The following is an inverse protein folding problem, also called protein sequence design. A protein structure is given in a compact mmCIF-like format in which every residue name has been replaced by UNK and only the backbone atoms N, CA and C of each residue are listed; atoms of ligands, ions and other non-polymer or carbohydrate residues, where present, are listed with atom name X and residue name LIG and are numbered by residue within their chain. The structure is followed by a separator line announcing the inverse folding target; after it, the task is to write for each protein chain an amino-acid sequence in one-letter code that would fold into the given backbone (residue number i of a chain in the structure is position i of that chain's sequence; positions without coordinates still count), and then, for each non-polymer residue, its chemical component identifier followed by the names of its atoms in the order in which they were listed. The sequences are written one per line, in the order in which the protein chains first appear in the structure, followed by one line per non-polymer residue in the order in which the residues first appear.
data_IF_872073044859
#
_entry.id   IF_872073044859
#
_cell.length_a   1.000
_cell.length_b   1.000
_cell.length_c   1.000
_cell.angle_alpha   90.00
_cell.angle_beta   90.00
_cell.angle_gamma   90.00
#
_symmetry.space_group_name_H-M   'P 1'
#
loop_
_entity.id
_entity.type
_entity.pdbx_description
1 polymer ?
#
# COMPACT_ATOMS: atom_id res chain seq x y z
N UNK A 1 20.20 -84.08 23.14
CA UNK A 1 18.75 -83.93 22.50
C UNK A 1 18.92 -82.04 21.93
N UNK A 2 19.53 -81.83 20.99
CA UNK A 2 19.30 -80.71 20.53
C UNK A 2 18.48 -80.38 19.42
N UNK A 3 17.18 -79.18 19.85
CA UNK A 3 16.73 -78.75 18.49
C UNK A 3 16.97 -77.47 18.41
N UNK A 4 17.23 -77.26 17.29
CA UNK A 4 17.87 -75.84 15.94
C UNK A 4 16.59 -75.66 15.76
N UNK A 5 16.30 -74.36 15.92
CA UNK A 5 14.84 -73.90 15.38
C UNK A 5 15.74 -72.38 13.81
N UNK A 6 14.97 -72.68 13.15
CA UNK A 6 15.41 -71.62 11.77
C UNK A 6 14.25 -71.05 11.84
N UNK A 7 14.51 -69.88 12.24
CA UNK A 7 13.58 -68.71 12.01
C UNK A 7 13.49 -67.89 10.43
N UNK A 8 12.79 -68.06 9.57
CA UNK A 8 12.53 -66.81 8.46
C UNK A 8 12.25 -65.76 8.82
N UNK A 9 13.13 -65.09 8.83
CA UNK A 9 12.84 -63.57 8.63
C UNK A 9 12.41 -63.08 7.11
N UNK A 10 10.99 -62.64 6.93
CA UNK A 10 10.65 -62.25 5.82
C UNK A 10 10.61 -60.42 6.11
N UNK A 11 11.39 -60.30 4.96
CA UNK A 11 11.83 -58.49 4.94
C UNK A 11 10.48 -58.26 4.22
N UNK A 12 9.43 -57.42 4.42
CA UNK A 12 8.38 -56.48 4.01
C UNK A 12 8.92 -55.38 3.74
N UNK A 13 9.29 -54.53 2.48
CA UNK A 13 9.60 -53.73 2.05
C UNK A 13 8.28 -52.36 1.72
N UNK A 14 8.06 -51.92 2.86
CA UNK A 14 7.33 -50.82 2.92
C UNK A 14 8.09 -49.95 2.34
N UNK A 15 7.90 -49.72 0.93
CA UNK A 15 7.31 -48.48 0.31
C UNK A 15 7.10 -47.04 1.04
N UNK A 16 7.57 -46.37 1.30
CA UNK A 16 6.72 -45.00 2.29
C UNK A 16 6.57 -44.23 0.95
N UNK A 17 5.84 -44.02 0.00
CA UNK A 17 5.65 -42.80 -0.80
C UNK A 17 5.82 -41.41 -0.11
N UNK A 18 6.77 -40.90 0.44
CA UNK A 18 6.43 -39.40 0.83
C UNK A 18 5.26 -38.60 -0.20
N UNK A 19 4.22 -38.22 0.27
CA UNK A 19 3.67 -37.03 0.11
C UNK A 19 4.30 -36.05 0.11
N UNK A 20 4.22 -35.39 -1.56
CA UNK A 20 4.93 -34.04 -1.24
C UNK A 20 3.75 -33.35 -0.98
N UNK A 21 3.65 -32.49 0.05
CA UNK A 21 2.39 -31.48 -0.07
C UNK A 21 2.43 -30.21 -1.25
N UNK A 22 1.57 -30.84 -1.60
CA UNK A 22 0.97 -30.30 -3.43
C UNK A 22 1.19 -28.69 -3.13
N UNK A 23 1.64 -28.39 -4.09
CA UNK A 23 2.29 -26.40 -4.34
C UNK A 23 0.61 -26.09 -4.45
N UNK A 24 -0.38 -25.44 -3.38
CA UNK A 24 -1.77 -25.34 -3.04
C UNK A 24 -1.54 -24.19 -4.49
N UNK A 25 -2.47 -24.80 -5.36
CA UNK A 25 -2.66 -23.62 -6.46
C UNK A 25 -2.40 -22.07 -6.23
N UNK A 26 -1.83 -21.95 -6.57
CA UNK A 26 -2.13 -19.99 -7.09
C UNK A 26 -3.62 -19.70 -7.77
N UNK A 27 -3.84 -19.11 -7.16
CA UNK A 27 -5.43 -18.61 -7.55
C UNK A 27 -4.63 -18.06 -8.54
N UNK A 28 -5.71 -17.65 -9.70
CA UNK A 28 -5.01 -16.65 -10.56
C UNK A 28 -5.37 -15.09 -10.20
N UNK A 29 -4.46 -14.04 -10.89
CA UNK A 29 -4.67 -12.98 -10.04
C UNK A 29 -5.69 -12.61 -10.80
N UNK A 30 -6.39 -11.89 -9.64
CA UNK A 30 -7.91 -11.34 -9.57
C UNK A 30 -7.66 -10.05 -10.61
N UNK A 31 -8.53 -10.05 -11.99
CA UNK A 31 -8.66 -8.81 -12.37
C UNK A 31 -8.41 -7.43 -11.57
N UNK A 32 -8.07 -6.31 -12.23
CA UNK A 32 -7.85 -5.44 -11.71
C UNK A 32 -9.20 -4.78 -11.61
N UNK A 33 -9.70 -4.24 -10.86
CA UNK A 33 -11.23 -3.37 -10.31
C UNK A 33 -10.92 -1.71 -10.25
N UNK A 34 -10.72 -0.93 -11.48
CA UNK A 34 -10.84 0.53 -11.28
C UNK A 34 -12.29 1.18 -11.30
N UNK A 35 -12.41 2.45 -10.34
CA UNK A 35 -13.95 2.82 -10.19
C UNK A 35 -13.44 4.13 -11.58
N UNK A 36 -14.60 4.63 -12.12
CA UNK A 36 -14.79 5.63 -13.23
C UNK A 36 -13.48 6.52 -11.89
N UNK A 37 -13.83 7.69 -13.14
CA UNK A 37 -12.62 8.74 -12.63
C UNK A 37 -13.48 9.32 -12.51
N UNK A 38 -13.56 10.64 -10.89
CA UNK A 38 -14.22 11.84 -10.38
C UNK A 38 -14.45 12.78 -11.33
N UNK A 39 -15.75 13.07 -11.44
CA UNK A 39 -16.34 14.38 -12.35
C UNK A 39 -16.41 15.87 -11.41
N UNK A 40 -16.63 16.97 -12.00
CA UNK A 40 -17.01 18.00 -10.47
C UNK A 40 -18.81 17.81 -10.64
N UNK A 41 -19.04 18.04 -9.57
CA UNK A 41 -20.40 17.76 -9.16
C UNK A 41 -20.59 16.04 -8.80
N UNK A 42 -19.67 15.41 -8.74
CA UNK A 42 -19.45 13.84 -7.65
C UNK A 42 -19.30 13.96 -6.33
N UNK A 43 -20.57 13.49 -5.74
CA UNK A 43 -20.02 13.29 -4.23
C UNK A 43 -18.89 12.77 -3.52
N UNK A 44 -18.41 12.96 -2.86
CA UNK A 44 -17.44 11.75 -1.88
C UNK A 44 -17.41 12.02 -0.73
N UNK A 45 -17.22 11.00 -0.09
CA UNK A 45 -16.96 11.02 1.43
C UNK A 45 -15.63 11.41 2.00
N UNK A 46 -15.66 11.66 3.14
CA UNK A 46 -14.33 11.99 4.19
C UNK A 46 -14.46 11.43 5.18
N UNK A 47 -13.60 9.83 5.48
CA UNK A 47 -13.66 9.04 6.73
C UNK A 47 -12.16 9.03 7.36
N UNK A 48 -12.40 8.74 9.50
CA UNK A 48 -11.61 8.64 9.77
C UNK A 48 -11.43 7.41 10.12
N UNK A 49 -10.52 5.93 9.31
CA UNK A 49 -10.67 4.89 9.67
C UNK A 49 -9.36 4.80 11.02
N UNK A 50 -8.57 5.71 11.27
CA UNK A 50 -7.30 5.35 11.99
C UNK A 50 -7.23 6.48 12.69
N UNK A 51 -6.40 7.78 13.22
CA UNK A 51 -6.60 8.66 14.18
C UNK A 51 -7.53 9.95 13.65
N UNK A 52 -7.92 11.12 14.83
CA UNK A 52 -8.77 11.98 14.28
C UNK A 52 -8.10 13.27 13.46
N UNK A 53 -8.95 14.06 13.08
CA UNK A 53 -7.87 14.63 11.97
C UNK A 53 -8.35 16.28 13.03
N UNK A 54 -7.33 17.06 12.46
CA UNK A 54 -7.57 18.69 13.31
C UNK A 54 -7.87 19.39 12.63
N UNK A 55 -7.78 20.69 12.96
CA UNK A 55 -8.15 21.86 12.17
C UNK A 55 -7.57 21.92 10.60
N UNK A 56 -6.44 21.06 10.34
CA UNK A 56 -6.64 21.40 9.14
C UNK A 56 -7.12 20.54 8.30
N UNK A 57 -8.27 19.60 8.63
CA UNK A 57 -9.44 19.15 7.65
C UNK A 57 -9.91 20.14 7.11
N UNK A 58 -10.30 21.14 7.64
CA UNK A 58 -11.28 22.25 6.63
C UNK A 58 -10.38 22.75 5.28
N UNK A 59 -9.29 23.29 5.55
CA UNK A 59 -8.08 23.10 4.34
C UNK A 59 -8.09 21.66 3.31
N UNK A 60 -8.25 20.98 3.48
CA UNK A 60 -8.08 19.62 2.66
C UNK A 60 -9.92 19.64 1.75
N UNK A 61 -10.52 19.80 2.70
CA UNK A 61 -12.54 19.89 2.09
C UNK A 61 -12.37 21.05 1.27
N UNK A 62 -11.82 22.16 1.13
CA UNK A 62 -11.61 23.04 0.38
C UNK A 62 -10.76 22.86 -0.58
N UNK A 63 -9.85 22.06 -0.51
CA UNK A 63 -9.14 21.72 -1.92
C UNK A 63 -9.92 20.69 -2.92
N UNK A 64 -10.60 19.94 -2.14
CA UNK A 64 -11.75 18.67 -3.01
C UNK A 64 -12.90 19.57 -3.42
N UNK A 65 -13.64 20.72 -2.92
CA UNK A 65 -14.49 21.33 -2.97
C UNK A 65 -13.62 22.27 -4.38
N UNK A 66 -12.81 22.66 -4.15
CA UNK A 66 -12.09 23.50 -5.58
C UNK A 66 -11.43 22.22 -6.80
N UNK A 67 -12.01 21.32 -6.68
CA UNK A 67 -12.13 20.17 -7.96
C UNK A 67 -13.44 19.76 -8.11
N UNK A 68 -14.18 20.76 -7.83
CA UNK A 68 -15.31 20.35 -8.10
C UNK A 68 -16.65 19.75 -7.08
N UNK A 69 -15.88 18.52 -6.47
CA UNK A 69 -16.55 17.72 -5.85
C UNK A 69 -17.35 18.21 -4.89
N UNK A 70 -18.52 18.03 -4.48
CA UNK A 70 -19.25 18.06 -3.22
C UNK A 70 -19.26 16.93 -2.22
N UNK A 71 -17.94 17.76 -0.91
CA UNK A 71 -17.82 16.74 -0.20
C UNK A 71 -18.52 16.85 1.09
N UNK A 72 -18.72 15.62 1.65
CA UNK A 72 -19.57 14.81 2.60
C UNK A 72 -18.05 14.56 3.78
N UNK A 73 -18.57 14.70 5.02
CA UNK A 73 -17.71 14.06 6.02
C UNK A 73 -18.97 13.24 6.96
N UNK A 74 -18.04 11.68 7.22
CA UNK A 74 -18.66 10.90 7.57
C UNK A 74 -19.26 11.25 8.80
N UNK A 75 -20.11 10.56 9.93
CA UNK A 75 -21.15 11.37 10.91
C UNK A 75 -19.63 11.20 12.36
N UNK A 76 -18.46 10.02 11.91
CA UNK A 76 -17.90 10.42 13.48
C UNK A 76 -16.39 10.51 12.89
N UNK A 77 -16.01 11.28 11.63
CA UNK A 77 -15.19 11.93 11.44
C UNK A 77 -14.24 12.65 12.41
N UNK A 78 -15.03 13.33 13.33
CA UNK A 78 -14.41 14.69 14.37
C UNK A 78 -14.66 13.80 15.85
N UNK A 79 -15.17 12.32 15.47
CA UNK A 79 -15.05 11.90 17.47
C UNK A 79 -13.21 11.41 17.69
N UNK A 80 -13.31 11.32 18.70
CA UNK A 80 -11.80 10.96 19.85
C UNK A 80 -11.96 9.86 20.74
N UNK A 81 -10.84 9.04 20.50
CA UNK A 81 -11.22 7.70 21.79
C UNK A 81 -9.61 7.51 21.50
N UNK A 82 -8.86 7.99 23.24
CA UNK A 82 -7.87 7.61 22.68
C UNK A 82 -6.70 8.54 21.74
N UNK A 83 -6.30 7.20 21.23
CA UNK A 83 -5.50 7.99 19.91
C UNK A 83 -6.14 7.26 18.56
N UNK A 84 -7.50 7.41 18.45
CA UNK A 84 -8.21 6.97 17.54
C UNK A 84 -8.86 7.78 17.16
N UNK A 85 -10.12 7.68 16.04
CA UNK A 85 -11.16 8.41 15.56
C UNK A 85 -12.36 7.99 16.06
N UNK A 86 -13.07 7.98 17.23
CA UNK A 86 -13.42 6.95 17.96
C UNK A 86 -13.78 5.76 18.20
N UNK A 87 -14.61 4.80 18.42
CA UNK A 87 -14.90 3.30 18.56
C UNK A 87 -14.54 2.23 17.36
N UNK A 88 -14.12 1.54 17.84
CA UNK A 88 -13.89 0.69 16.62
C UNK A 88 -15.44 0.59 15.22
N UNK A 89 -16.41 0.13 15.91
CA UNK A 89 -18.04 0.60 15.73
C UNK A 89 -18.28 1.64 15.16
N UNK A 90 -17.91 2.69 15.38
CA UNK A 90 -17.86 3.97 14.88
C UNK A 90 -17.04 4.32 13.68
N UNK A 91 -16.10 4.13 13.24
CA UNK A 91 -14.91 4.06 12.53
C UNK A 91 -15.77 3.08 11.58
N UNK A 92 -15.77 1.82 11.89
CA UNK A 92 -16.13 0.50 11.21
C UNK A 92 -17.84 1.17 10.15
N UNK A 93 -18.68 1.77 11.08
CA UNK A 93 -20.07 2.29 10.50
C UNK A 93 -19.55 3.65 9.60
N UNK A 94 -19.03 4.52 9.69
CA UNK A 94 -18.47 5.60 8.46
C UNK A 94 -17.93 5.05 7.20
N UNK A 95 -16.87 3.83 7.40
CA UNK A 95 -16.19 2.95 6.25
C UNK A 95 -16.75 2.43 5.38
N UNK A 96 -17.78 1.53 5.86
CA UNK A 96 -18.77 0.99 5.36
C UNK A 96 -20.12 1.54 4.47
N UNK A 97 -20.53 2.64 5.64
CA UNK A 97 -21.29 3.87 4.58
C UNK A 97 -21.14 4.11 3.66
N UNK A 98 -19.58 4.63 3.71
CA UNK A 98 -18.75 5.50 2.72
C UNK A 98 -19.06 4.50 1.36
N UNK A 99 -18.28 3.20 1.55
CA UNK A 99 -18.58 1.97 0.41
C UNK A 99 -19.87 1.46 -0.24
N UNK A 100 -20.74 1.70 0.64
CA UNK A 100 -21.97 1.50 0.38
C UNK A 100 -23.42 2.50 0.19
N UNK A 101 -23.11 3.52 0.01
CA UNK A 101 -24.00 4.49 -0.57
C UNK A 101 -23.77 4.77 -2.00
N UNK A 102 -25.12 4.46 -2.66
CA UNK A 102 -24.85 4.82 -4.20
C UNK A 102 -24.50 6.07 -4.35
N UNK A 103 -24.66 7.10 -3.69
CA UNK A 103 -24.69 8.60 -4.44
C UNK A 103 -22.99 8.71 -3.67
N UNK A 104 -22.13 7.93 -3.57
CA UNK A 104 -20.64 8.63 -3.28
C UNK A 104 -20.31 7.76 -4.18
N UNK A 105 -19.20 8.64 -5.02
CA UNK A 105 -18.22 8.01 -6.18
C UNK A 105 -17.12 8.24 -5.61
N UNK A 106 -16.40 8.75 -4.28
CA UNK A 106 -14.88 9.10 -3.70
C UNK A 106 -14.95 8.82 -2.07
N UNK A 107 -14.07 7.94 -2.09
CA UNK A 107 -14.00 7.66 -0.29
C UNK A 107 -12.23 8.22 -0.01
N UNK A 108 -12.70 9.46 0.84
CA UNK A 108 -11.44 9.93 1.27
C UNK A 108 -10.96 9.57 3.08
N UNK A 109 -9.66 9.58 2.78
CA UNK A 109 -9.15 9.19 4.08
C UNK A 109 -8.94 10.61 4.88
N UNK A 110 -9.45 11.18 6.17
CA UNK A 110 -9.22 12.45 7.27
C UNK A 110 -7.53 12.28 7.04
N UNK A 111 -7.39 10.79 7.82
CA UNK A 111 -5.61 11.11 8.57
C UNK A 111 -5.30 9.55 8.97
N UNK A 112 -4.35 9.43 8.91
CA UNK A 112 -3.49 7.94 9.04
C UNK A 112 -3.45 7.92 10.55
N UNK A 113 -1.99 8.04 10.98
CA UNK A 113 -1.89 7.32 12.67
C UNK A 113 -1.94 5.67 12.90
N UNK A 114 -2.82 5.24 13.11
CA UNK A 114 -2.86 4.41 13.82
C UNK A 114 -4.46 3.76 13.98
N UNK A 115 -5.10 2.42 13.93
CA UNK A 115 -6.33 1.95 13.89
C UNK A 115 -6.82 1.16 12.38
N UNK A 116 -6.70 1.52 11.20
CA UNK A 116 -7.20 0.70 10.26
C UNK A 116 -7.23 -0.41 10.32
N UNK A 117 -6.71 -1.30 10.52
CA UNK A 117 -5.97 -2.74 10.74
C UNK A 117 -7.26 -3.39 11.89
N UNK A 118 -7.91 -2.76 13.36
CA UNK A 118 -8.69 -3.29 13.79
C UNK A 118 -9.82 -3.36 13.38
N UNK A 119 -10.02 -2.42 12.38
CA UNK A 119 -11.49 -2.80 11.91
C UNK A 119 -12.14 -2.88 10.27
N UNK A 120 -10.65 -3.50 9.57
CA UNK A 120 -10.44 -3.61 7.97
C UNK A 120 -11.21 -5.38 8.02
N UNK A 121 -11.08 -5.53 9.07
CA UNK A 121 -11.73 -7.34 8.54
C UNK A 121 -13.27 -7.55 8.69
N UNK A 122 -14.01 -6.34 9.24
CA UNK A 122 -15.35 -6.47 8.83
C UNK A 122 -15.65 -5.42 7.71
N UNK A 123 -14.68 -4.79 7.03
CA UNK A 123 -15.22 -4.26 5.62
C UNK A 123 -16.33 -5.17 4.25
N UNK A 124 -17.29 -4.15 4.76
CA UNK A 124 -18.33 -4.99 3.72
C UNK A 124 -17.43 -4.78 2.21
N UNK A 125 -16.74 -5.94 2.23
CA UNK A 125 -15.86 -6.23 0.65
C UNK A 125 -16.86 -6.54 -0.70
N UNK A 126 -18.33 -6.96 -0.51
CA UNK A 126 -19.71 -7.24 -1.09
C UNK A 126 -19.88 -5.97 -2.13
N UNK A 127 -19.66 -4.80 -0.88
CA UNK A 127 -20.54 -3.18 -1.59
C UNK A 127 -19.37 -2.65 -2.31
N UNK A 128 -18.11 -3.10 -1.91
CA UNK A 128 -16.67 -2.48 -2.50
C UNK A 128 -16.82 -3.31 -4.28
N UNK A 129 -17.34 -4.55 -4.37
CA UNK A 129 -17.15 -5.15 -5.35
C UNK A 129 -18.68 -4.33 -6.14
N UNK A 130 -19.70 -4.18 -5.84
CA UNK A 130 -20.85 -4.35 -6.57
C UNK A 130 -20.63 -2.64 -7.20
N UNK A 131 -19.99 -1.85 -6.34
CA UNK A 131 -19.84 0.34 -7.17
C UNK A 131 -18.59 0.15 -6.13
N UNK A 132 -17.34 -0.21 -7.32
CA UNK A 132 -16.51 0.59 -7.26
C UNK A 132 -15.94 2.17 -7.00
N UNK A 133 -15.57 2.51 -5.78
CA UNK A 133 -15.30 3.99 -5.79
C UNK A 133 -13.76 4.20 -5.72
N UNK A 134 -13.40 5.34 -6.28
CA UNK A 134 -12.01 5.63 -5.67
C UNK A 134 -11.75 6.21 -4.20
N UNK A 135 -10.94 5.30 -3.67
CA UNK A 135 -10.25 5.37 -2.39
C UNK A 135 -8.98 6.24 -2.71
N UNK A 136 -8.78 7.23 -1.54
CA UNK A 136 -7.77 7.82 -1.56
C UNK A 136 -6.85 7.54 0.12
N UNK A 137 -5.56 7.64 0.14
CA UNK A 137 -5.07 7.59 1.77
C UNK A 137 -3.65 6.95 2.17
N UNK A 138 -3.39 7.08 2.75
CA UNK A 138 -1.90 6.99 2.81
C UNK A 138 -1.26 6.93 3.98
N UNK A 139 -0.14 5.90 4.54
CA UNK A 139 0.73 5.80 6.00
C UNK A 139 -0.61 4.36 6.43
N UNK A 140 -1.11 4.62 7.81
CA UNK A 140 -1.88 3.65 8.30
C UNK A 140 -3.01 3.16 7.05
N UNK A 141 -3.39 3.80 6.57
CA UNK A 141 -4.40 3.08 4.93
C UNK A 141 -3.50 2.44 4.25
N UNK A 142 -2.37 1.87 4.52
CA UNK A 142 -2.03 0.90 3.61
C UNK A 142 -2.49 -0.47 4.11
N UNK A 143 -2.97 -0.74 5.40
CA UNK A 143 -4.08 -1.55 5.48
C UNK A 143 -5.01 -1.84 4.99
N UNK A 144 -5.67 -1.14 4.71
CA UNK A 144 -7.01 -0.92 3.37
C UNK A 144 -7.24 -1.21 2.65
N UNK A 145 -5.67 -0.39 1.95
CA UNK A 145 -5.42 -0.36 0.51
C UNK A 145 -4.92 -2.07 0.20
N UNK A 146 -4.57 -2.50 1.27
CA UNK A 146 -4.15 -4.29 0.71
C UNK A 146 -5.49 -5.09 1.25
N UNK A 147 -6.24 -4.64 1.76
CA UNK A 147 -7.47 -5.22 1.76
C UNK A 147 -8.27 -4.86 0.59
N UNK A 148 -8.81 -3.69 0.37
CA UNK A 148 -9.03 -3.25 -0.78
C UNK A 148 -8.53 -4.36 -2.33
N UNK A 149 -7.46 -4.68 -2.17
CA UNK A 149 -6.69 -5.03 -3.21
C UNK A 149 -6.94 -6.73 -3.12
N UNK A 150 -6.62 -7.35 -2.00
CA UNK A 150 -6.66 -8.97 -2.03
C UNK A 150 -8.14 -9.40 -1.68
N UNK A 151 -9.41 -8.87 -1.33
CA UNK A 151 -10.60 -9.40 -1.25
C UNK A 151 -11.75 -8.55 -2.29
N UNK A 152 -11.52 -7.55 -2.91
CA UNK A 152 -11.74 -6.69 -3.75
C UNK A 152 -11.41 -6.61 -5.14
N UNK A 153 -9.91 -6.41 -5.59
CA UNK A 153 -9.35 -6.03 -6.44
C UNK A 153 -9.60 -4.44 -6.83
N UNK A 154 -9.91 -4.05 -5.88
CA UNK A 154 -10.00 -2.85 -5.99
C UNK A 154 -8.44 -1.93 -6.39
N UNK A 155 -8.21 -0.74 -7.17
CA UNK A 155 -7.49 0.08 -7.08
C UNK A 155 -7.75 1.37 -5.97
N UNK A 156 -6.63 1.33 -5.61
CA UNK A 156 -6.62 2.12 -4.55
C UNK A 156 -5.50 3.47 -4.90
N UNK A 157 -5.78 4.80 -4.21
CA UNK A 157 -4.53 5.54 -4.57
C UNK A 157 -3.58 5.60 -3.35
N UNK A 158 -2.29 5.97 -2.98
CA UNK A 158 -1.75 6.61 -2.62
C UNK A 158 -1.10 7.96 -2.63
N UNK A 159 -1.56 8.82 -1.94
CA UNK A 159 -1.69 10.41 -1.94
C UNK A 159 -2.14 10.71 -1.14
N UNK A 160 -2.58 12.63 -0.43
CA UNK A 160 -2.47 13.17 0.33
C UNK A 160 -3.89 12.67 1.28
N UNK A 161 -3.78 12.33 2.46
CA UNK A 161 -5.09 12.54 2.92
C UNK A 161 -5.42 14.22 3.41
N UNK A 162 -7.05 14.28 3.63
CA UNK A 162 -7.44 15.27 4.15
C UNK A 162 -6.91 16.09 4.88
N UNK A 163 -6.75 15.69 5.80
CA UNK A 163 -6.27 16.64 7.07
C UNK A 163 -4.69 17.33 6.56
N UNK A 164 -5.03 18.29 5.68
CA UNK A 164 -3.69 19.16 4.88
C UNK A 164 -3.00 20.05 5.69
N UNK A 165 -1.45 19.76 4.84
CA UNK A 165 -0.54 20.85 5.39
C UNK A 165 0.05 21.62 4.31
N UNK A 166 -0.15 22.70 3.99
CA UNK A 166 0.58 23.58 2.69
C UNK A 166 2.14 23.74 2.76
N UNK A 167 2.72 23.26 3.72
CA UNK A 167 4.12 23.43 3.89
C UNK A 167 4.39 21.94 3.34
N UNK A 168 3.61 21.01 3.42
CA UNK A 168 3.98 19.54 2.82
C UNK A 168 3.24 19.27 1.21
N UNK A 169 2.18 19.90 1.19
CA UNK A 169 1.58 19.67 -0.31
C UNK A 169 1.53 21.04 -0.96
N UNK A 170 1.70 21.28 -1.74
CA UNK A 170 1.72 22.85 -2.44
C UNK A 170 0.53 22.32 -4.27
N UNK A 171 0.54 23.26 -5.08
CA UNK A 171 0.23 23.77 -6.00
C UNK A 171 0.17 21.93 -7.14
N UNK A 172 1.10 21.45 -6.79
CA UNK A 172 2.17 20.66 -8.09
C UNK A 172 1.61 19.41 -6.96
N UNK A 173 1.59 18.97 -6.20
CA UNK A 173 0.58 17.70 -5.35
C UNK A 173 -0.97 17.99 -5.61
N UNK A 174 -1.04 18.72 -5.28
CA UNK A 174 -2.82 19.56 -5.68
C UNK A 174 -3.05 18.73 -6.89
N UNK A 175 -2.42 19.28 -7.57
CA UNK A 175 -2.65 19.00 -9.56
C UNK A 175 -2.09 17.46 -9.43
N UNK A 176 -1.44 16.50 -8.73
CA UNK A 176 -1.09 15.68 -8.90
C UNK A 176 -2.24 14.51 -8.28
N UNK A 177 -3.21 14.88 -7.34
CA UNK A 177 -3.55 13.91 -6.52
C UNK A 177 -5.22 14.80 -7.70
N UNK A 178 -5.40 15.58 -8.47
CA UNK A 178 -6.56 16.05 -9.20
C UNK A 178 -6.27 15.26 -10.58
N UNK A 179 -4.69 14.98 -11.03
CA UNK A 179 -4.78 14.24 -12.14
C UNK A 179 -5.21 12.74 -12.53
N UNK A 180 -4.47 12.26 -10.71
CA UNK A 180 -4.45 10.29 -10.88
C UNK A 180 -6.17 10.33 -10.36
N UNK A 181 -7.04 11.01 -10.22
CA UNK A 181 -8.24 10.57 -9.66
C UNK A 181 -9.54 11.12 -10.59
N UNK A 182 -8.92 11.84 -11.52
CA UNK A 182 -9.90 12.62 -12.65
C UNK A 182 -9.43 12.50 -13.81
N UNK A 183 -8.28 11.84 -14.29
CA UNK A 183 -8.24 11.90 -15.66
C UNK A 183 -7.64 10.19 -15.59
N UNK A 184 -7.57 9.98 -16.93
CA UNK A 184 -7.32 8.64 -17.50
C UNK A 184 -5.77 8.56 -17.53
N UNK A 185 -4.66 9.12 -17.42
CA UNK A 185 -3.52 9.78 -17.81
C UNK A 185 -2.87 9.26 -16.83
N UNK A 186 -1.79 8.37 -17.51
CA UNK A 186 -0.61 7.52 -16.35
C UNK A 186 -0.05 8.34 -16.08
N UNK A 187 0.54 8.21 -14.71
CA UNK A 187 1.17 8.99 -13.35
C UNK A 187 2.53 8.66 -13.73
N UNK A 188 2.98 10.05 -14.19
CA UNK A 188 4.60 9.73 -14.11
C UNK A 188 5.37 10.07 -12.92
N UNK A 189 6.30 9.79 -12.45
CA UNK A 189 7.00 9.86 -11.43
C UNK A 189 8.91 10.14 -11.91
N UNK A 190 9.24 10.94 -11.39
CA UNK A 190 10.79 10.97 -11.69
C UNK A 190 11.54 11.46 -10.43
N UNK A 191 12.45 10.53 -10.34
CA UNK A 191 13.28 10.46 -9.23
C UNK A 191 13.64 12.09 -8.64
N UNK A 192 14.05 12.49 -7.80
CA UNK A 192 14.39 13.67 -7.67
C UNK A 192 16.20 12.92 -6.31
N UNK A 193 17.18 13.35 -6.45
CA UNK A 193 18.64 12.83 -6.50
C UNK A 193 19.09 13.85 -5.05
N UNK A 194 17.95 14.69 -4.86
CA UNK A 194 18.17 15.21 -3.39
C UNK A 194 17.20 14.34 -2.28
N UNK A 195 16.48 13.93 -2.36
CA UNK A 195 15.65 12.74 -1.40
C UNK A 195 16.80 11.69 -1.37
N UNK A 196 16.91 11.62 0.15
CA UNK A 196 17.60 10.69 0.78
C UNK A 196 17.79 9.04 0.31
N UNK A 197 16.53 8.41 -0.11
CA UNK A 197 16.10 7.59 -0.84
C UNK A 197 16.78 7.31 -1.89
N UNK A 198 17.16 8.38 -2.88
CA UNK A 198 18.09 8.32 -4.04
C UNK A 198 18.68 7.80 -3.95
N UNK A 199 19.90 7.59 -3.00
CA UNK A 199 20.91 6.83 -2.72
C UNK A 199 20.96 5.23 -2.90
N UNK A 200 19.83 4.88 -2.60
CA UNK A 200 19.19 3.11 -2.67
C UNK A 200 18.80 3.31 -4.74
N UNK A 201 19.77 2.44 -5.02
CA UNK A 201 19.67 2.08 -6.56
C UNK A 201 19.94 0.59 -7.12
N UNK A 202 19.54 0.20 -7.47
CA UNK A 202 19.74 -1.42 -8.43
C UNK A 202 19.68 -0.72 -10.05
N UNK A 203 20.24 -0.83 -10.91
CA UNK A 203 20.04 -0.49 -12.55
C UNK A 203 19.29 -1.91 -12.82
N UNK A 204 18.48 -1.21 -13.93
CA UNK A 204 18.00 -2.48 -14.65
C UNK A 204 15.84 -1.55 -14.93
N UNK A 205 15.27 -2.50 -15.56
CA UNK A 205 13.99 -1.77 -15.96
C UNK A 205 13.19 -2.99 -15.83
N UNK A 206 11.77 -3.07 -15.58
CA UNK A 206 11.08 -3.60 -14.79
C UNK A 206 9.53 -3.29 -14.60
N UNK A 207 8.64 -4.50 -15.61
CA UNK A 207 6.96 -3.94 -15.23
C UNK A 207 6.44 -5.35 -14.40
N UNK A 208 5.32 -4.53 -13.61
CA UNK A 208 4.57 -5.58 -12.53
C UNK A 208 3.73 -4.77 -12.21
N UNK A 209 2.58 -5.18 -11.16
CA UNK A 209 1.47 -4.14 -10.45
C UNK A 209 1.79 -3.58 -9.52
N UNK A 210 2.14 -2.47 -9.05
CA UNK A 210 2.28 -1.87 -8.55
C UNK A 210 1.61 -2.25 -6.59
N UNK A 211 1.96 -2.47 -6.23
CA UNK A 211 1.90 -2.94 -4.63
C UNK A 211 2.66 -2.43 -3.37
N UNK A 212 1.73 -1.95 -2.49
CA UNK A 212 3.20 -1.46 -1.32
C UNK A 212 1.99 -0.33 -0.20
N UNK A 213 2.84 0.18 -0.06
CA UNK A 213 2.94 1.80 0.95
C UNK A 213 3.95 1.74 2.04
N UNK A 214 3.05 2.05 3.04
CA UNK A 214 3.85 2.06 3.81
C UNK A 214 4.79 1.07 4.92
N UNK A 215 5.92 0.90 5.09
CA UNK A 215 6.65 -0.61 5.35
C UNK A 215 6.12 -1.06 6.66
N UNK A 216 6.05 -0.49 7.40
CA UNK A 216 5.72 -0.58 8.88
C UNK A 216 4.87 -1.68 9.07
N UNK A 217 3.66 -0.82 8.39
CA UNK A 217 2.07 -1.04 8.14
C UNK A 217 2.43 -2.30 7.38
N UNK A 218 3.21 -2.23 6.19
CA UNK A 218 3.75 -3.80 5.25
C UNK A 218 3.89 -4.78 6.40
N UNK A 219 4.91 -4.48 6.91
CA UNK A 219 5.82 -5.39 7.75
C UNK A 219 5.00 -6.24 9.15
N UNK A 220 3.75 -5.34 9.53
CA UNK A 220 3.02 -5.41 10.18
C UNK A 220 1.52 -6.34 10.04
N UNK A 221 1.32 -6.08 8.39
CA UNK A 221 0.39 -6.85 8.22
C UNK A 221 0.63 -8.20 7.00
N UNK A 222 2.04 -8.50 7.60
CA UNK A 222 2.56 -10.09 6.69
C UNK A 222 2.08 -11.13 7.93
N UNK A 223 2.13 -12.12 6.82
CA UNK A 223 0.84 -13.11 7.40
C UNK A 223 -0.46 -13.21 7.79
N UNK A 224 -1.10 -11.81 7.65
CA UNK A 224 -2.53 -11.26 7.87
C UNK A 224 -3.24 -12.01 6.07
N UNK A 225 -4.54 -12.05 6.62
CA UNK A 225 -5.15 -12.41 5.17
C UNK A 225 -4.97 -11.16 3.83
N UNK A 226 -4.96 -10.11 3.88
CA UNK A 226 -4.89 -8.71 3.80
C UNK A 226 -3.59 -8.39 2.68
N UNK A 227 -2.44 -9.08 3.71
CA UNK A 227 -0.73 -8.88 3.21
C UNK A 227 -0.82 -9.16 1.50
N UNK A 228 -0.56 -8.42 0.31
CA UNK A 228 -0.94 -8.58 -0.86
C UNK A 228 0.23 -9.83 -1.67
N UNK A 229 -0.20 -10.38 -2.17
CA UNK A 229 0.76 -11.42 -2.84
C UNK A 229 1.98 -10.53 -3.52
N UNK A 230 2.88 -10.64 -3.35
CA UNK A 230 3.55 -9.61 -4.34
C UNK A 230 4.77 -10.12 -5.22
N UNK A 231 4.23 -11.02 -5.53
CA UNK A 231 5.11 -11.93 -6.89
C UNK A 231 4.88 -11.51 -8.20
N UNK A 232 6.06 -11.05 -8.88
CA UNK A 232 5.64 -10.54 -9.95
C UNK A 232 5.29 -8.74 -10.18
N UNK A 233 5.29 -8.42 -8.35
CA UNK A 233 4.70 -6.88 -8.41
C UNK A 233 6.22 -5.99 -8.69
N UNK A 234 5.96 -4.86 -8.56
CA UNK A 234 6.85 -3.86 -8.39
C UNK A 234 5.88 -3.48 -6.94
N UNK A 235 6.90 -3.78 -5.54
CA UNK A 235 7.25 -2.92 -4.76
C UNK A 235 6.74 -1.78 -4.39
N UNK A 236 6.42 -0.77 -4.08
CA UNK A 236 6.27 0.51 -3.67
C UNK A 236 6.46 0.44 -1.69
N UNK A 237 7.13 1.28 -1.58
CA UNK A 237 7.50 1.53 0.09
C UNK A 237 8.56 2.97 0.48
N UNK A 238 7.99 3.95 1.14
CA UNK A 238 7.83 4.38 2.17
C UNK A 238 7.91 3.99 3.58
N UNK A 239 8.87 5.31 4.31
CA UNK A 239 8.14 5.76 6.05
C UNK A 239 8.57 6.61 6.64
N UNK A 240 7.98 6.60 7.76
CA UNK A 240 8.29 8.00 8.65
C UNK A 240 9.10 7.42 10.16
N UNK A 241 9.43 8.35 10.82
CA UNK A 241 9.91 8.61 12.51
C UNK A 241 10.29 7.54 12.69
N UNK A 242 11.38 6.23 11.91
CA UNK A 242 11.74 5.18 11.74
C UNK A 242 13.53 5.05 11.73
N UNK A 243 14.50 4.62 12.62
CA UNK A 243 15.47 4.31 13.05
C UNK A 243 15.71 3.39 11.94
N UNK A 244 17.43 3.80 11.46
CA UNK A 244 17.98 2.66 10.21
C UNK A 244 17.91 1.51 10.65
N UNK A 245 18.29 1.24 11.85
CA UNK A 245 17.82 -0.50 12.05
C UNK A 245 16.04 -1.09 11.82
N UNK A 246 15.49 -0.29 12.35
CA UNK A 246 13.71 -0.32 12.24
C UNK A 246 14.00 -0.71 10.45
N UNK A 247 14.28 -0.27 9.59
CA UNK A 247 14.21 -0.41 8.28
C UNK A 247 14.66 -1.94 7.52
N UNK A 248 15.84 -1.99 8.72
CA UNK A 248 16.76 -3.25 8.59
C UNK A 248 15.75 -4.56 9.05
N UNK A 249 15.24 -4.16 10.68
CA UNK A 249 14.70 -4.96 10.82
C UNK A 249 13.21 -5.48 9.85
N UNK A 250 13.14 -4.81 9.61
CA UNK A 250 11.59 -4.88 8.54
C UNK A 250 11.67 -5.68 7.97
N UNK A 251 12.77 -5.05 6.60
CA UNK A 251 12.85 -5.92 5.77
C UNK A 251 13.78 -7.28 6.00
N UNK A 252 14.87 -7.69 7.00
CA UNK A 252 15.05 -8.66 6.93
C UNK A 252 13.73 -9.92 7.16
N UNK A 253 12.73 -9.30 8.26
CA UNK A 253 11.45 -9.76 8.27
C UNK A 253 11.12 -10.33 7.07
N UNK A 254 10.96 -9.52 6.31
CA UNK A 254 9.85 -10.17 4.89
C UNK A 254 10.80 -10.90 3.86
N UNK A 255 12.20 -10.78 3.93
CA UNK A 255 12.86 -11.52 3.36
C UNK A 255 13.17 -13.09 3.90
N UNK A 256 13.11 -13.11 4.97
CA UNK A 256 13.08 -14.06 5.56
C UNK A 256 11.44 -15.05 5.57
N UNK A 257 10.83 -14.02 5.51
CA UNK A 257 8.97 -14.92 5.42
C UNK A 257 8.83 -15.30 4.17
N UNK A 258 9.88 -14.74 2.80
CA UNK A 258 9.53 -15.42 1.55
C UNK A 258 8.66 -14.09 0.98
N UNK A 259 8.39 -13.27 1.66
CA UNK A 259 7.19 -12.13 1.23
C UNK A 259 8.04 -11.22 -0.21
N UNK A 260 8.99 -11.56 -0.40
CA UNK A 260 9.85 -10.43 -1.27
C UNK A 260 10.52 -11.32 -2.49
N UNK A 261 9.79 -12.66 -2.55
CA UNK A 261 10.62 -13.83 -3.34
C UNK A 261 9.59 -13.27 -4.56
N UNK A 262 10.33 -13.55 -6.15
CA UNK A 262 10.01 -12.91 -7.30
C UNK A 262 9.07 -11.84 -7.56
N UNK A 263 9.09 -10.91 -6.49
CA UNK A 263 9.07 -9.57 -6.76
C UNK A 263 9.61 -9.29 -8.25
N UNK A 264 8.94 -8.19 -9.01
CA UNK A 264 9.60 -7.99 -10.18
C UNK A 264 10.54 -6.65 -9.68
N UNK A 265 10.70 -5.96 -9.15
CA UNK A 265 11.07 -4.51 -8.60
C UNK A 265 10.92 -3.82 -7.65
N UNK A 266 11.39 -2.74 -7.51
CA UNK A 266 11.23 -2.05 -5.73
C UNK A 266 11.40 -0.15 -6.35
N UNK A 267 9.89 0.36 -5.92
CA UNK A 267 10.02 1.51 -6.18
C UNK A 267 10.15 2.12 -4.13
N UNK A 268 11.12 3.43 -4.22
CA UNK A 268 11.35 3.67 -2.48
C UNK A 268 10.63 5.33 -2.71
N UNK A 269 10.07 5.06 -1.94
CA UNK A 269 9.37 6.56 -1.46
C UNK A 269 10.32 7.42 -0.42
N UNK A 270 9.89 8.21 0.26
CA UNK A 270 10.14 8.81 1.06
C UNK A 270 10.95 8.49 2.69
N UNK A 271 11.93 8.60 3.02
CA UNK A 271 12.32 8.03 4.76
C UNK A 271 12.89 9.35 5.28
N UNK A 272 11.43 9.83 5.53
CA UNK A 272 11.02 10.88 6.25
C UNK A 272 11.31 10.82 8.21
N UNK A 273 11.81 11.86 8.38
CA UNK A 273 12.63 11.76 9.99
C UNK A 273 13.21 10.49 10.31
N UNK A 274 13.94 9.84 9.24
CA UNK A 274 15.05 9.05 9.88
C UNK A 274 16.00 9.95 10.69
N UNK A 275 16.37 9.15 12.04
CA UNK A 275 17.42 9.88 12.64
C UNK A 275 18.87 9.56 12.20
N UNK A 276 19.77 10.56 11.57
CA UNK A 276 21.06 9.75 11.76
C UNK A 276 22.06 9.82 12.57
N UNK A 277 22.77 9.10 12.86
CA UNK A 277 23.63 9.39 14.37
C UNK A 277 24.94 8.83 13.85
N UNK A 278 25.81 9.73 13.92
CA UNK A 278 27.50 9.35 13.50
C UNK A 278 27.92 8.29 13.59
N UNK A 279 28.59 7.53 12.67
CA UNK A 279 29.38 6.46 12.33
C UNK A 279 28.26 5.32 12.43
N UNK A 280 26.77 5.53 12.50
CA UNK A 280 26.29 4.57 12.01
C UNK A 280 25.24 4.80 10.77
N UNK A 281 25.07 3.21 10.45
CA UNK A 281 24.03 3.58 8.91
C UNK A 281 23.03 4.47 8.34
N UNK A 282 23.43 5.36 7.23
CA UNK A 282 21.72 6.01 7.08
C UNK A 282 20.53 4.79 6.68
N UNK A 283 19.51 5.27 6.91
CA UNK A 283 18.39 4.19 6.49
C UNK A 283 19.03 4.10 4.86
N UNK A 284 18.29 4.92 4.08
CA UNK A 284 19.24 4.69 2.97
C UNK A 284 20.41 3.02 2.93
N UNK A 285 21.63 3.29 3.83
CA UNK A 285 22.33 2.30 3.55
C UNK A 285 21.46 1.13 4.12
N UNK A 286 21.30 1.25 5.11
CA UNK A 286 20.10 -0.26 5.71
C UNK A 286 19.14 -0.78 4.73
N UNK A 287 18.75 0.07 4.06
CA UNK A 287 17.69 -0.52 2.93
C UNK A 287 18.55 -0.73 1.57
N UNK A 288 19.26 -0.31 1.15
CA UNK A 288 20.30 -0.69 -0.03
C UNK A 288 21.08 -1.94 0.35
N UNK A 289 21.59 -2.60 2.09
CA UNK A 289 22.03 -4.11 2.07
C UNK A 289 20.79 -4.32 2.12
N UNK A 290 19.71 -4.65 2.34
CA UNK A 290 18.49 -5.22 2.14
C UNK A 290 17.92 -5.62 1.01
N UNK A 291 17.65 -4.53 -0.11
CA UNK A 291 17.32 -4.84 -1.09
C UNK A 291 18.47 -4.96 -2.29
N UNK A 292 19.60 -4.64 -1.98
CA UNK A 292 20.28 -4.36 -3.01
C UNK A 292 20.85 -5.71 -4.13
N UNK A 293 20.90 -7.41 -3.12
CA UNK A 293 21.55 -8.45 -4.17
C UNK A 293 20.27 -9.21 -4.26
N UNK A 294 18.97 -8.92 -4.71
CA UNK A 294 17.78 -9.39 -5.00
C UNK A 294 17.59 -9.56 -6.35
N UNK A 295 18.59 -9.45 -7.21
CA UNK A 295 18.50 -9.67 -8.24
C UNK A 295 17.27 -8.22 -9.23
N UNK A 296 16.70 -7.58 -8.18
CA UNK A 296 15.81 -6.47 -9.03
C UNK A 296 16.47 -5.58 -9.30
N UNK A 297 15.60 -4.51 -10.07
CA UNK A 297 15.84 -3.46 -10.31
C UNK A 297 15.11 -2.46 -9.12
N UNK A 298 16.14 -1.41 -8.39
CA UNK A 298 15.49 -0.91 -7.59
C UNK A 298 15.71 0.81 -7.95
N UNK A 299 14.76 1.63 -7.33
CA UNK A 299 14.66 2.77 -7.82
C UNK A 299 14.18 3.93 -6.49
N UNK A 300 15.26 4.38 -5.61
CA UNK A 300 14.95 5.32 -4.76
C UNK A 300 14.83 6.65 -5.69
N UNK A 301 14.50 7.23 -4.37
CA UNK A 301 13.96 9.39 -4.82
C UNK A 301 12.67 9.43 -5.22
N UNK A 302 12.09 8.67 -5.19
CA UNK A 302 10.17 8.89 -5.42
C UNK A 302 9.69 9.81 -4.12
N UNK A 303 8.95 11.19 -4.83
CA UNK A 303 8.11 11.62 -3.97
C UNK A 303 6.62 10.98 -3.30
N UNK A 304 7.12 9.78 -3.07
CA UNK A 304 5.41 9.30 -2.40
C UNK A 304 5.97 9.16 -0.93
N UNK A 305 5.01 9.37 0.36
CA UNK A 305 5.02 9.20 1.44
C UNK A 305 5.16 10.60 2.10
N UNK A 306 5.58 10.59 3.49
CA UNK A 306 5.87 11.48 4.90
C UNK A 306 6.10 12.85 4.21
N UNK A 307 7.31 13.05 3.32
CA UNK A 307 7.74 13.87 2.85
C UNK A 307 7.31 15.29 2.44
N UNK A 308 8.05 16.38 2.22
CA UNK A 308 7.10 17.18 1.59
C UNK A 308 7.48 17.34 -0.03
N UNK A 309 6.13 17.83 -0.75
CA UNK A 309 6.25 17.26 -2.21
C UNK A 309 5.53 16.02 -2.50
N UNK A 310 4.62 15.53 -1.74
CA UNK A 310 4.20 13.79 -1.73
C UNK A 310 3.39 13.99 -3.14
N UNK A 311 3.57 13.01 -4.07
CA UNK A 311 2.74 12.55 -5.30
C UNK A 311 2.08 11.61 -5.26
N UNK A 312 0.82 11.41 -5.76
CA UNK A 312 -0.44 10.51 -5.44
C UNK A 312 -0.16 9.81 -6.96
N UNK A 313 0.06 8.28 -6.05
CA UNK A 313 0.45 7.15 -7.36
C UNK A 313 -1.07 6.19 -7.41
N UNK A 314 -1.06 5.37 -8.15
CA UNK A 314 -2.48 4.02 -8.13
C UNK A 314 -2.19 3.30 -7.55
N UNK A 315 -2.39 2.48 -6.45
CA UNK A 315 -2.02 0.98 -6.15
C UNK A 315 -3.19 0.06 -6.79
N UNK A 316 -2.13 -1.17 -7.23
CA UNK A 316 -2.77 -2.21 -8.26
C UNK A 316 -2.93 -2.31 -9.49
N UNK A 317 -2.24 -1.32 -10.14
CA UNK A 317 -2.04 -1.27 -11.91
C UNK A 317 -1.01 -1.68 -12.33
N UNK A 318 -0.34 -1.79 -13.40
CA UNK A 318 0.63 -1.95 -14.46
C UNK A 318 1.20 -0.55 -14.11
N UNK A 319 2.87 -0.74 -13.36
CA UNK A 319 3.64 0.26 -13.24
C UNK A 319 4.84 -0.36 -13.92
N UNK A 320 5.93 0.59 -14.04
CA UNK A 320 7.19 0.51 -14.74
C UNK A 320 8.38 1.29 -14.29
N UNK A 321 9.49 0.51 -14.09
CA UNK A 321 10.59 1.23 -13.38
C UNK A 321 11.60 1.27 -14.78
N UNK A 322 11.86 2.69 -14.39
CA UNK A 322 13.73 2.63 -15.57
C UNK A 322 14.61 3.37 -14.43
N UNK A 323 15.26 2.77 -14.30
CA UNK A 323 16.11 3.04 -13.59
C UNK A 323 17.28 3.84 -14.75
N UNK A 324 17.82 3.54 -15.53
CA UNK A 324 18.37 4.24 -16.42
C UNK A 324 17.58 6.12 -16.87
N UNK A 325 16.26 5.98 -17.04
CA UNK A 325 15.87 6.97 -17.01
C UNK A 325 15.22 8.11 -16.00
N UNK A 326 15.48 6.93 -14.88
CA UNK A 326 14.98 8.16 -13.34
C UNK A 326 13.64 7.71 -13.49
N UNK A 327 12.42 6.79 -13.87
CA UNK A 327 11.54 7.06 -14.06
C UNK A 327 10.69 5.81 -13.48
N UNK A 328 9.44 5.94 -12.46
CA UNK A 328 8.51 5.21 -12.25
C UNK A 328 7.48 5.26 -13.08
N UNK A 329 6.75 4.55 -14.11
CA UNK A 329 5.54 5.33 -14.45
C UNK A 329 4.55 4.17 -14.45
N UNK A 330 3.07 4.58 -14.01
CA UNK A 330 1.88 3.71 -13.41
C UNK A 330 0.48 4.12 -14.23
N UNK A 331 -0.25 2.64 -14.99
CA UNK A 331 -0.54 3.04 -15.62
C UNK A 331 -2.34 3.50 -14.86
N UNK A 332 -3.05 3.79 -15.71
CA UNK A 332 -4.20 4.77 -14.89
C UNK A 332 -5.03 4.13 -14.05
N UNK A 333 -5.28 4.73 -12.81
CA UNK A 333 -5.74 4.06 -11.44
C UNK A 333 -7.53 4.08 -11.71
N UNK A 334 -8.07 4.96 -12.47
CA UNK A 334 -9.53 4.89 -12.81
C UNK A 334 -9.58 4.26 -14.47
N UNK A 335 -10.77 4.31 -14.63
CA UNK A 335 -11.58 3.74 -15.85
C UNK A 335 -12.47 5.44 -16.66
N UNK A 336 -12.29 6.06 -17.74
CA UNK A 336 -13.49 6.44 -18.38
C UNK A 336 -14.67 6.75 -17.66
N UNK A 337 -15.51 7.53 -17.58
CA UNK A 337 -16.93 7.55 -17.55
C UNK A 337 -17.70 7.56 -18.80
N UNK A 338 -18.55 6.12 -19.12
CA UNK A 338 -19.31 6.41 -20.18
C UNK A 338 -20.32 7.62 -20.02
#
# INVERSE_FOLDING_TARGET
MRITRRTLLGAAAVTGGALVPGAAAQAAPRPAIRAPMLREGDRVRVIAPGSAPDARLARGVEILTGFGLEVELGAHVNDKFGYLAGTDEARLADLNAAFSDPGIRGVFAARGGYGTQRIIDRLDVAAVRRDPRVFVGFSDLTALSGRLWRKAGLVSFYGPMINWTDSRTGPAEIASLRAAIMTTDPVRLTRDAAEPSAAVNVPGKATGTLLGGNLTILQTGYGTRDFPDLTGAILVFEDTDEAPYSYDRMLTQLRRAGALDGIAGIAIGQFTNAPVTSGQWTAAQAVQDRVGDLGVPVLGGLRIGHGNGQLTVPLGTEATIDTAAGTLTVAPGVTATD
#
